data_IF_678422179002
#
_entry.id   IF_678422179002
#
_cell.length_a   1.000
_cell.length_b   1.000
_cell.length_c   1.000
_cell.angle_alpha   90.00
_cell.angle_beta   90.00
_cell.angle_gamma   90.00
#
_symmetry.space_group_name_H-M   'P 1'
#
loop_
_entity.id
_entity.type
_entity.pdbx_description
1 polymer ?
#
# COMPACT_ATOMS: atom_id res chain seq x y z
N UNK A 1 -2.08 30.86 9.52
CA UNK A 1 -2.52 29.89 10.05
C UNK A 1 -3.15 28.61 8.88
N UNK A 2 -2.13 28.17 8.15
CA UNK A 2 -3.17 27.03 7.26
C UNK A 2 -2.86 25.79 8.16
N UNK A 3 -3.96 25.59 8.93
CA UNK A 3 -4.50 24.23 9.38
C UNK A 3 -4.18 22.95 7.89
N UNK A 4 -2.92 22.30 8.06
CA UNK A 4 -2.66 21.43 7.39
C UNK A 4 -3.46 20.44 8.11
N UNK A 5 -4.71 20.23 7.92
CA UNK A 5 -5.36 19.16 7.85
C UNK A 5 -4.81 17.92 6.62
N UNK A 6 -4.70 17.29 7.95
CA UNK A 6 -3.98 15.70 7.25
C UNK A 6 -5.18 14.95 6.84
N UNK A 7 -5.76 15.41 5.24
CA UNK A 7 -6.61 14.07 4.74
C UNK A 7 -6.33 12.88 4.87
N UNK A 8 -6.28 12.47 5.65
CA UNK A 8 -6.44 11.04 5.84
C UNK A 8 -6.62 10.01 4.59
N UNK A 9 -8.04 10.53 4.70
CA UNK A 9 -9.08 9.76 2.99
C UNK A 9 -8.10 10.15 1.76
N UNK A 10 -7.57 11.12 0.98
CA UNK A 10 -6.88 11.46 0.47
C UNK A 10 -5.83 10.89 0.74
N UNK A 11 -5.33 10.64 1.42
CA UNK A 11 -4.07 9.60 1.59
C UNK A 11 -4.10 8.19 1.43
N UNK A 12 -5.30 7.66 1.90
CA UNK A 12 -5.88 6.56 1.60
C UNK A 12 -5.78 6.41 0.34
N UNK A 13 -6.99 6.83 -0.56
CA UNK A 13 -6.73 6.93 -2.31
C UNK A 13 -5.58 6.82 -2.43
N UNK A 14 -4.38 7.86 -2.20
CA UNK A 14 -3.22 7.83 -2.87
C UNK A 14 -2.74 6.32 -2.79
N UNK A 15 -2.52 5.80 -1.50
CA UNK A 15 -2.13 4.48 -1.07
C UNK A 15 -2.82 3.58 -2.16
N UNK A 16 -4.26 4.04 -1.97
CA UNK A 16 -4.64 2.59 -2.92
C UNK A 16 -4.73 2.55 -4.20
N UNK A 17 -4.26 3.56 -4.81
CA UNK A 17 -4.11 3.89 -6.38
C UNK A 17 -2.58 3.46 -6.50
N UNK A 18 -1.71 3.34 -5.66
CA UNK A 18 -0.36 2.60 -5.76
C UNK A 18 -0.63 1.32 -5.71
N UNK A 19 -1.17 1.10 -4.88
CA UNK A 19 -1.20 -0.21 -4.66
C UNK A 19 -1.58 -1.13 -6.07
N UNK A 20 -2.99 -0.36 -6.45
CA UNK A 20 -3.70 -0.93 -7.70
C UNK A 20 -2.72 -0.65 -8.89
N UNK A 21 -1.18 -0.13 -8.62
CA UNK A 21 -0.66 -0.28 -9.97
C UNK A 21 0.60 -1.22 -9.36
N UNK A 22 0.51 -2.37 -8.53
CA UNK A 22 1.52 -3.38 -8.13
C UNK A 22 0.56 -4.49 -8.54
N UNK A 23 0.92 -5.53 -9.66
CA UNK A 23 0.13 -6.39 -10.27
C UNK A 23 1.43 -7.53 -9.79
N UNK A 24 0.42 -8.91 -9.69
CA UNK A 24 1.20 -10.07 -9.10
C UNK A 24 2.01 -10.30 -11.22
N UNK A 25 2.93 -10.75 -10.89
CA UNK A 25 3.88 -12.10 -12.07
C UNK A 25 3.26 -12.71 -12.57
N UNK A 26 2.41 -13.49 -12.15
CA UNK A 26 2.19 -15.08 -12.16
C UNK A 26 0.58 -14.51 -12.68
N UNK A 27 -0.21 -14.06 -12.37
CA UNK A 27 -1.43 -13.11 -12.48
C UNK A 27 -1.62 -11.85 -13.23
N UNK A 28 -1.94 -11.10 -14.16
CA UNK A 28 -1.87 -9.84 -14.25
C UNK A 28 -3.09 -9.02 -13.79
N UNK A 29 -3.20 -9.27 -12.56
CA UNK A 29 -4.27 -8.18 -11.44
C UNK A 29 -3.53 -7.99 -10.47
N UNK A 30 -4.25 -6.76 -10.38
CA UNK A 30 -3.61 -6.19 -8.78
C UNK A 30 -3.89 -6.75 -7.28
N UNK A 31 -2.71 -6.46 -6.65
CA UNK A 31 -2.80 -6.95 -5.23
C UNK A 31 -4.03 -6.78 -4.55
N UNK A 32 -5.00 -4.91 -4.66
CA UNK A 32 -6.03 -4.87 -4.05
C UNK A 32 -7.51 -5.55 -4.67
N UNK A 33 -7.19 -5.89 -6.25
CA UNK A 33 -8.46 -6.46 -6.67
C UNK A 33 -8.41 -7.87 -5.88
N UNK A 34 -7.30 -8.41 -6.01
CA UNK A 34 -7.08 -9.92 -5.79
C UNK A 34 -7.69 -10.02 -4.51
N UNK A 35 -7.34 -9.25 -3.58
CA UNK A 35 -7.66 -9.06 -1.99
C UNK A 35 -6.82 -9.74 -1.07
N UNK A 36 -5.77 -9.19 -1.45
CA UNK A 36 -4.19 -9.94 -0.91
C UNK A 36 -4.57 -8.62 0.20
N UNK A 37 -4.99 -7.72 0.30
CA UNK A 37 -4.69 -6.80 0.97
C UNK A 37 -5.96 -6.15 1.86
N UNK A 38 -6.03 -6.66 2.77
CA UNK A 38 -6.97 -7.06 4.17
C UNK A 38 -7.58 -5.90 4.27
N UNK A 39 -6.55 -4.85 4.83
CA UNK A 39 -6.66 -3.45 5.49
C UNK A 39 -5.75 -2.28 5.10
N UNK A 40 -5.99 -1.19 5.19
CA UNK A 40 -5.03 -0.12 4.84
C UNK A 40 -5.28 0.78 6.49
N UNK A 41 -4.29 0.97 7.06
CA UNK A 41 -4.72 1.87 8.20
C UNK A 41 -3.58 3.11 8.28
N UNK A 42 -4.12 4.31 8.19
CA UNK A 42 -3.35 5.96 7.53
C UNK A 42 -3.57 6.65 9.27
N UNK A 43 -2.64 6.78 10.34
CA UNK A 43 -2.47 7.76 11.18
C UNK A 43 -2.45 9.08 10.89
N UNK A 44 -2.67 9.57 11.95
CA UNK A 44 -2.30 11.61 11.93
C UNK A 44 -0.92 11.86 12.11
N UNK A 45 -0.34 10.65 12.22
CA UNK A 45 1.27 11.29 11.54
C UNK A 45 1.94 10.25 11.00
N UNK A 46 1.03 10.60 9.61
CA UNK A 46 1.56 9.90 8.31
C UNK A 46 1.70 8.84 8.21
N UNK A 47 1.82 7.54 9.15
CA UNK A 47 2.20 6.33 9.21
C UNK A 47 0.88 5.52 8.85
N UNK A 48 1.59 4.92 7.88
CA UNK A 48 0.71 3.60 6.75
C UNK A 48 1.03 2.23 7.14
N UNK A 49 0.29 1.96 7.34
CA UNK A 49 0.07 0.39 7.96
C UNK A 49 -0.76 -0.27 7.15
N UNK A 50 -0.50 -1.31 6.07
CA UNK A 50 -1.19 -1.61 5.13
C UNK A 50 -1.01 -3.61 5.54
N UNK A 51 -2.47 -4.00 6.03
CA UNK A 51 -1.89 -5.56 6.06
C UNK A 51 -2.58 -6.01 5.06
N UNK A 52 -1.65 -7.37 4.38
CA UNK A 52 -2.22 -8.54 3.55
C UNK A 52 -1.86 -10.06 3.83
N UNK A 53 -2.31 -10.41 3.05
CA UNK A 53 -2.08 -11.76 3.25
C UNK A 53 -0.94 -11.98 2.27
N UNK A 54 -0.15 -12.91 2.58
CA UNK A 54 0.87 -13.68 1.30
C UNK A 54 0.86 -14.50 1.36
N UNK A 55 0.04 -15.66 0.02
CA UNK A 55 -0.12 -16.74 -0.11
C UNK A 55 0.94 -17.76 -0.26
N UNK A 56 2.06 -17.51 0.30
CA UNK A 56 3.06 -18.68 0.09
C UNK A 56 3.92 -18.77 0.75
N UNK A 57 4.54 -19.39 1.42
CA UNK A 57 5.77 -18.87 2.52
C UNK A 57 7.44 -19.40 1.89
N UNK A 58 6.97 -19.48 0.49
CA UNK A 58 7.79 -20.34 -0.69
C UNK A 58 7.74 -19.82 -1.88
N UNK A 59 7.02 -18.13 -2.10
CA UNK A 59 7.19 -17.82 -2.98
C UNK A 59 7.79 -16.43 -3.43
N UNK A 60 9.06 -16.27 -4.31
CA UNK A 60 10.00 -15.42 -4.04
C UNK A 60 9.23 -13.83 -4.03
N UNK A 61 8.06 -14.38 -4.59
CA UNK A 61 6.92 -12.69 -4.32
C UNK A 61 6.40 -12.31 -3.51
N UNK A 62 6.85 -12.73 -2.62
CA UNK A 62 6.73 -12.76 -0.98
C UNK A 62 7.18 -11.79 0.07
N UNK A 63 8.89 -11.57 -0.62
CA UNK A 63 9.48 -10.76 -0.07
C UNK A 63 9.63 -9.17 -0.88
N UNK A 64 9.29 -9.40 -2.21
CA UNK A 64 9.76 -8.41 -3.45
C UNK A 64 8.27 -7.42 -2.99
N UNK A 65 7.16 -7.94 -2.92
CA UNK A 65 6.03 -7.35 -3.47
C UNK A 65 5.82 -6.29 -2.38
N UNK A 66 6.14 -6.54 -0.51
CA UNK A 66 5.93 -5.66 0.26
C UNK A 66 7.13 -4.67 0.40
N UNK A 67 8.02 -4.82 -0.37
CA UNK A 67 9.31 -4.18 -0.27
C UNK A 67 8.55 -3.02 -1.14
N UNK A 68 7.86 -3.39 -2.89
CA UNK A 68 7.54 -2.79 -3.49
C UNK A 68 6.73 -1.38 -3.43
N UNK A 69 5.49 -2.12 -2.34
CA UNK A 69 4.55 -1.57 -1.99
C UNK A 69 5.10 -0.45 -1.01
N UNK A 70 6.40 -0.76 0.03
CA UNK A 70 6.79 0.25 1.17
C UNK A 70 7.27 1.35 0.40
N UNK A 71 8.09 0.97 -0.97
CA UNK A 71 8.71 1.87 -1.77
C UNK A 71 7.56 2.95 -2.82
N UNK A 72 7.04 2.13 -3.33
CA UNK A 72 5.85 3.10 -4.00
C UNK A 72 5.20 3.84 -2.68
N UNK A 73 5.07 3.69 -1.63
CA UNK A 73 4.37 4.21 -0.84
C UNK A 73 5.45 5.05 -0.22
N UNK A 74 6.15 5.02 0.49
CA UNK A 74 7.50 5.56 0.62
C UNK A 74 7.68 7.08 -0.35
N UNK A 75 7.22 6.54 -1.85
CA UNK A 75 7.36 7.46 -2.87
C UNK A 75 6.36 8.83 -2.40
N UNK A 76 5.31 8.76 -1.57
CA UNK A 76 4.34 9.75 -1.48
C UNK A 76 5.08 10.29 -1.03
N UNK A 77 5.51 11.89 -0.93
CA UNK A 77 6.10 12.70 0.09
C UNK A 77 5.30 13.27 1.27
N UNK A 78 4.15 12.53 1.17
CA UNK A 78 3.36 12.84 2.68
C UNK A 78 3.46 11.85 3.21
N UNK A 79 4.18 10.33 3.29
CA UNK A 79 3.87 9.41 4.20
C UNK A 79 5.41 9.41 5.12
N UNK A 80 5.63 8.72 5.76
CA UNK A 80 7.07 8.47 6.65
C UNK A 80 7.37 7.40 7.37
#
# INVERSE_FOLDING_TARGET
MSEQTIDIEKLGEQIVRVLKTIYDPEIPVDIYELGLIYDVFVNEDCEVKILMTLTSPNCPVAESLPQEVNEKVKSLDQVK
#
